data_IF_063410507064
#
_entry.id   IF_063410507064
#
_cell.length_a   1.000
_cell.length_b   1.000
_cell.length_c   1.000
_cell.angle_alpha   90.00
_cell.angle_beta   90.00
_cell.angle_gamma   90.00
#
_symmetry.space_group_name_H-M   'P 1'
#
loop_
_entity.id
_entity.type
_entity.pdbx_description
1 polymer ?
#
# COMPACT_ATOMS: atom_id res chain seq x y z
N UNK A 1 -25.64 -54.93 41.67
CA UNK A 1 -24.84 -55.52 40.97
C UNK A 1 -24.46 -54.94 39.77
N UNK A 2 -24.07 -53.50 39.90
CA UNK A 2 -23.15 -53.10 38.65
C UNK A 2 -23.66 -53.32 36.92
N UNK A 3 -23.95 -52.03 36.82
CA UNK A 3 -24.30 -51.75 34.73
C UNK A 3 -23.15 -51.06 35.16
N UNK A 4 -21.82 -51.45 34.31
CA UNK A 4 -21.06 -50.66 33.61
C UNK A 4 -21.02 -49.80 32.43
N UNK A 5 -21.67 -49.05 32.08
CA UNK A 5 -21.62 -48.15 30.65
C UNK A 5 -20.55 -47.94 30.05
N UNK A 6 -19.53 -48.53 29.54
CA UNK A 6 -18.92 -48.03 28.55
C UNK A 6 -19.11 -46.92 27.79
N UNK A 7 -18.47 -45.79 28.51
CA UNK A 7 -18.56 -44.50 27.30
C UNK A 7 -17.79 -44.18 26.49
N UNK A 8 -17.83 -44.44 25.13
CA UNK A 8 -17.29 -44.60 23.91
C UNK A 8 -16.30 -43.22 24.55
N UNK A 9 -14.97 -42.94 24.03
CA UNK A 9 -13.67 -41.96 23.93
C UNK A 9 -14.40 -41.66 22.71
N UNK A 10 -14.71 -40.13 22.66
CA UNK A 10 -14.86 -39.29 20.80
C UNK A 10 -14.01 -38.31 20.93
N UNK A 11 -12.79 -38.88 19.90
CA UNK A 11 -11.43 -37.70 20.30
C UNK A 11 -12.13 -36.64 18.86
N UNK A 12 -12.34 -35.85 18.69
CA UNK A 12 -12.37 -34.66 17.69
C UNK A 12 -11.60 -33.57 17.76
N UNK A 13 -10.51 -33.90 16.88
CA UNK A 13 -9.50 -32.94 16.58
C UNK A 13 -10.35 -32.06 15.64
N UNK A 14 -10.06 -30.59 15.96
CA UNK A 14 -10.61 -29.04 15.85
C UNK A 14 -9.47 -28.14 16.16
N UNK A 15 -8.46 -28.19 15.15
CA UNK A 15 -7.49 -26.73 15.16
C UNK A 15 -7.75 -26.57 13.77
N UNK A 16 -9.12 -25.59 13.92
CA UNK A 16 -9.26 -24.55 12.86
C UNK A 16 -8.29 -23.48 13.10
N UNK A 17 -6.82 -23.26 12.49
CA UNK A 17 -6.13 -22.65 12.57
C UNK A 17 -6.59 -21.46 11.25
N UNK A 18 -7.52 -20.65 11.97
CA UNK A 18 -7.99 -19.03 11.54
C UNK A 18 -6.17 -18.17 10.68
N UNK A 19 -5.91 -18.32 9.89
CA UNK A 19 -4.92 -17.79 9.37
C UNK A 19 -5.32 -16.58 9.42
N UNK A 20 -5.18 -15.34 10.81
CA UNK A 20 -4.81 -13.75 10.61
C UNK A 20 -3.70 -13.68 9.78
N UNK A 21 -4.17 -13.49 8.43
CA UNK A 21 -3.22 -12.43 7.64
C UNK A 21 -2.58 -11.72 8.20
N UNK A 22 -1.64 -11.46 8.42
CA UNK A 22 -1.00 -9.44 9.13
C UNK A 22 -0.78 -8.99 7.56
N UNK A 23 -2.05 -8.56 6.74
CA UNK A 23 -2.09 -7.28 5.73
C UNK A 23 -0.81 -6.30 6.13
N UNK A 24 0.07 -7.14 4.92
CA UNK A 24 1.40 -5.96 4.57
C UNK A 24 1.03 -4.41 4.57
N UNK A 25 0.01 -3.54 5.12
CA UNK A 25 -0.50 -2.32 4.91
C UNK A 25 -0.23 -1.73 5.99
N UNK A 26 0.65 -0.76 5.91
CA UNK A 26 0.91 0.78 6.65
C UNK A 26 -0.53 0.91 7.29
N UNK A 27 -0.94 2.09 6.36
CA UNK A 27 -2.56 2.37 6.42
C UNK A 27 -3.49 1.29 7.27
N UNK A 28 -4.65 2.03 8.14
CA UNK A 28 -5.73 0.61 8.61
C UNK A 28 -6.86 1.08 8.31
N UNK A 29 -7.64 -0.13 8.29
CA UNK A 29 -8.64 0.02 8.11
C UNK A 29 -9.04 0.62 6.38
N UNK A 30 -8.54 -0.18 5.15
CA UNK A 30 -9.01 0.25 4.14
C UNK A 30 -10.36 -0.42 3.80
N UNK A 31 -11.36 0.89 3.67
CA UNK A 31 -12.47 0.34 3.23
C UNK A 31 -12.16 -0.39 2.05
N UNK A 32 -13.66 -1.18 1.24
CA UNK A 32 -13.87 -1.48 -0.26
C UNK A 32 -13.47 -0.80 -1.27
N UNK A 33 -14.01 0.64 -1.16
CA UNK A 33 -13.56 1.97 -1.93
C UNK A 33 -12.35 2.39 -2.07
N UNK A 34 -11.25 1.84 -0.99
CA UNK A 34 -10.03 2.34 -1.08
C UNK A 34 -9.92 3.71 -0.04
N UNK A 35 -10.82 3.77 0.66
CA UNK A 35 -10.40 4.81 1.44
C UNK A 35 -10.11 4.65 2.93
N UNK A 36 -8.52 4.89 3.14
CA UNK A 36 -7.91 4.22 4.72
C UNK A 36 -9.10 5.19 5.67
N UNK A 37 -9.07 4.32 6.80
CA UNK A 37 -9.52 5.37 8.62
C UNK A 37 -8.29 6.14 8.41
N UNK A 38 -7.48 5.48 8.43
CA UNK A 38 -6.03 6.24 9.25
C UNK A 38 -4.80 6.10 8.24
N UNK A 39 -4.08 6.99 7.36
CA UNK A 39 -3.11 7.01 6.43
C UNK A 39 -1.83 6.89 7.26
N UNK A 40 -1.07 5.99 6.61
CA UNK A 40 0.35 6.06 7.66
C UNK A 40 1.03 5.57 6.30
N UNK A 41 2.28 6.77 6.66
CA UNK A 41 3.36 6.50 5.60
C UNK A 41 4.84 5.30 6.79
N UNK A 42 5.41 4.81 5.70
CA UNK A 42 6.22 3.70 6.13
C UNK A 42 7.84 4.73 6.16
N UNK A 43 8.32 4.59 6.92
CA UNK A 43 9.70 4.92 7.16
C UNK A 43 10.75 4.72 6.50
N UNK A 44 11.34 5.95 5.51
CA UNK A 44 12.33 5.39 4.10
C UNK A 44 13.62 4.93 4.96
N UNK A 45 13.91 5.14 6.32
CA UNK A 45 15.50 4.53 6.39
C UNK A 45 14.81 3.13 6.54
N UNK A 46 13.84 2.38 7.09
CA UNK A 46 13.97 0.99 7.52
C UNK A 46 12.80 0.48 6.92
N UNK A 47 12.01 0.39 5.81
CA UNK A 47 11.27 0.30 5.33
C UNK A 47 11.18 -0.08 3.92
N UNK A 48 12.06 0.45 2.87
CA UNK A 48 11.97 0.20 2.12
C UNK A 48 12.70 -1.05 1.38
N UNK A 49 12.23 -1.40 -0.11
CA UNK A 49 12.70 -2.87 -0.71
C UNK A 49 14.02 -2.18 -0.88
N UNK A 50 14.52 -3.68 -1.37
CA UNK A 50 15.78 -4.12 -1.49
C UNK A 50 16.41 -3.22 -3.39
N UNK A 51 17.14 -2.28 -2.89
CA UNK A 51 17.59 -1.64 -4.37
C UNK A 51 16.88 -0.39 -4.82
N UNK A 52 16.06 -0.01 -3.89
CA UNK A 52 14.89 1.41 -3.94
C UNK A 52 14.99 2.45 -2.93
N UNK A 53 16.57 2.62 -1.84
CA UNK A 53 16.50 3.61 -1.21
C UNK A 53 17.08 4.75 -1.70
N UNK A 54 17.19 5.00 -3.00
CA UNK A 54 17.42 6.02 -3.60
C UNK A 54 16.52 6.50 -4.25
N UNK A 55 14.60 5.95 -3.93
CA UNK A 55 14.04 6.76 -4.25
C UNK A 55 13.63 6.83 -5.77
N UNK A 56 12.75 7.84 -7.07
CA UNK A 56 12.76 8.11 -8.10
C UNK A 56 12.57 9.22 -8.40
N UNK A 57 12.88 10.39 -9.74
CA UNK A 57 12.73 11.50 -9.50
C UNK A 57 11.43 10.84 -11.26
N UNK A 58 9.91 11.21 -10.79
CA UNK A 58 9.08 11.44 -11.45
C UNK A 58 8.48 12.49 -12.45
N UNK A 59 8.22 12.25 -13.39
CA UNK A 59 7.90 13.22 -14.29
C UNK A 59 6.10 13.60 -13.97
N UNK A 60 5.88 15.31 -13.35
CA UNK A 60 4.82 15.86 -12.79
C UNK A 60 3.98 15.28 -13.79
N UNK A 61 4.18 15.64 -15.21
CA UNK A 61 2.68 15.86 -16.04
C UNK A 61 2.79 14.12 -16.25
N UNK A 62 3.72 13.15 -15.90
CA UNK A 62 2.96 12.24 -15.89
C UNK A 62 2.41 11.79 -14.64
N UNK A 63 2.31 11.79 -13.29
CA UNK A 63 1.97 12.20 -12.05
C UNK A 63 0.27 12.56 -11.87
N UNK A 64 0.52 13.88 -12.92
CA UNK A 64 -1.09 14.66 -13.33
C UNK A 64 -2.16 14.06 -14.10
N UNK A 65 -1.95 12.60 -14.56
CA UNK A 65 -2.43 11.59 -15.19
C UNK A 65 -3.01 10.31 -14.51
N UNK A 66 -2.89 10.61 -13.39
CA UNK A 66 -3.67 10.10 -12.22
C UNK A 66 -4.71 10.26 -11.68
N UNK A 67 -5.77 9.01 -11.72
CA UNK A 67 -6.63 9.40 -11.67
C UNK A 67 -8.00 8.25 -11.38
N UNK A 68 -8.97 8.35 -10.34
CA UNK A 68 -9.37 7.12 -10.06
C UNK A 68 -9.83 5.72 -10.69
N UNK A 69 -9.73 4.63 -10.75
CA UNK A 69 -10.12 3.51 -11.83
C UNK A 69 -8.97 2.90 -12.19
N UNK A 70 -7.80 3.74 -12.18
CA UNK A 70 -6.61 2.89 -12.93
C UNK A 70 -6.46 1.53 -12.29
N UNK A 71 -5.76 0.93 -12.98
CA UNK A 71 -5.54 -0.38 -12.93
C UNK A 71 -3.67 0.01 -12.44
N UNK A 72 -3.22 -1.10 -11.49
CA UNK A 72 -1.88 -1.14 -10.83
C UNK A 72 -0.55 -0.57 -12.18
N UNK A 73 -1.31 -1.58 -13.36
CA UNK A 73 -0.10 -1.46 -14.03
C UNK A 73 0.36 -0.58 -15.08
N UNK A 74 -1.31 0.41 -15.20
CA UNK A 74 -1.18 1.88 -15.52
C UNK A 74 -0.39 2.56 -14.75
N UNK A 75 -0.58 2.59 -13.44
CA UNK A 75 0.39 3.24 -12.47
C UNK A 75 1.86 3.14 -12.57
N UNK A 76 1.88 1.84 -12.76
CA UNK A 76 3.20 1.58 -12.56
C UNK A 76 4.01 2.54 -14.15
N UNK A 77 3.19 2.26 -15.25
CA UNK A 77 3.41 2.91 -16.39
C UNK A 77 3.96 4.74 -16.41
N UNK A 78 2.70 4.80 -15.27
CA UNK A 78 3.59 6.35 -15.01
C UNK A 78 4.18 6.88 -14.34
N UNK A 79 4.42 6.14 -13.08
CA UNK A 79 4.87 6.50 -12.28
C UNK A 79 5.88 5.67 -11.83
N UNK A 80 6.36 4.50 -11.81
CA UNK A 80 7.20 3.62 -11.67
C UNK A 80 6.56 2.60 -10.43
N UNK A 81 7.55 1.28 -10.16
CA UNK A 81 6.81 0.79 -9.40
C UNK A 81 7.09 1.26 -7.75
N UNK A 82 6.80 0.66 -6.74
CA UNK A 82 6.61 1.23 -5.25
C UNK A 82 7.94 0.91 -4.76
N UNK A 83 8.45 1.43 -3.60
CA UNK A 83 9.65 1.77 -2.91
C UNK A 83 9.99 1.04 -1.94
N UNK A 84 8.62 0.48 -1.43
CA UNK A 84 8.81 0.21 -0.29
C UNK A 84 8.13 -1.47 -0.11
N UNK A 85 8.18 -2.32 0.70
CA UNK A 85 8.29 -3.55 1.25
C UNK A 85 6.31 -3.93 1.40
N UNK A 86 5.57 -3.60 0.05
CA UNK A 86 4.18 -3.86 0.16
C UNK A 86 3.68 -5.04 0.57
N UNK A 87 4.65 -6.35 -0.30
CA UNK A 87 3.87 -7.83 -0.26
C UNK A 87 4.04 -8.09 -1.55
N UNK A 88 3.27 -9.07 -1.63
CA UNK A 88 2.93 -9.87 -2.92
C UNK A 88 1.40 -9.88 -2.94
N UNK A 89 0.75 -10.47 -2.09
CA UNK A 89 -1.05 -10.61 -2.00
C UNK A 89 -1.83 -9.96 -1.79
N UNK A 90 -2.81 -9.42 -2.05
CA UNK A 90 -3.60 -8.31 -1.73
C UNK A 90 -3.57 -6.82 -1.19
N UNK A 91 -2.19 -6.61 -2.05
CA UNK A 91 -1.65 -4.87 -1.45
C UNK A 91 -2.60 -4.33 -2.31
N UNK A 92 -3.43 -3.49 -0.91
CA UNK A 92 -4.00 -2.68 -1.39
C UNK A 92 -3.98 -0.77 -1.60
N UNK A 93 -2.02 -0.64 -1.45
CA UNK A 93 -1.46 0.49 -1.03
C UNK A 93 0.08 0.55 -1.43
N UNK A 94 0.57 1.62 -2.47
CA UNK A 94 1.77 1.25 -2.84
C UNK A 94 2.16 2.66 -2.52
N UNK A 95 3.34 2.63 -1.65
CA UNK A 95 4.02 3.71 -1.35
C UNK A 95 5.43 3.89 -1.98
N UNK A 96 5.64 5.15 -2.18
CA UNK A 96 6.77 6.24 -3.16
C UNK A 96 7.69 6.87 -1.76
N UNK A 97 8.91 7.09 -3.10
CA UNK A 97 9.39 8.15 -2.21
C UNK A 97 10.21 8.77 -3.74
N UNK A 98 9.37 10.29 -3.95
CA UNK A 98 9.90 10.98 -5.22
C UNK A 98 10.84 12.09 -4.83
N UNK A 99 11.70 12.85 -5.46
CA UNK A 99 12.72 13.92 -5.78
C UNK A 99 12.14 14.78 -6.30
N UNK A 100 12.52 15.87 -6.36
CA UNK A 100 11.81 16.93 -6.95
C UNK A 100 13.03 18.01 -6.88
N UNK A 101 13.34 18.82 -8.55
CA UNK A 101 14.52 20.34 -8.14
C UNK A 101 13.43 21.14 -7.65
N UNK A 102 14.31 21.54 -6.63
CA UNK A 102 13.33 22.73 -5.90
C UNK A 102 14.58 24.07 -5.49
N UNK A 103 14.23 24.98 -6.02
CA UNK A 103 15.25 26.05 -5.58
C UNK A 103 17.03 25.84 -5.76
N UNK A 104 17.52 25.26 -6.57
CA UNK A 104 18.12 24.98 -6.78
C UNK A 104 18.84 23.29 -5.60
N UNK A 105 18.00 23.33 -4.97
CA UNK A 105 18.13 21.73 -3.91
C UNK A 105 16.74 20.72 -4.91
N UNK A 106 16.96 19.77 -3.88
CA UNK A 106 16.19 18.53 -3.99
C UNK A 106 15.07 18.46 -2.68
N UNK A 107 13.94 18.65 -3.19
CA UNK A 107 13.17 18.46 -2.53
C UNK A 107 12.46 16.83 -2.10
N UNK A 108 12.63 16.06 -1.11
CA UNK A 108 12.46 14.17 -0.83
C UNK A 108 10.58 14.47 -0.69
N UNK A 109 9.58 14.04 -1.22
CA UNK A 109 8.34 13.80 -0.60
C UNK A 109 7.90 12.30 -1.02
N UNK A 110 6.85 12.01 0.24
CA UNK A 110 6.42 10.46 -0.04
C UNK A 110 5.47 11.38 -0.50
N UNK A 111 4.74 9.72 -1.03
CA UNK A 111 3.26 9.41 -1.98
C UNK A 111 3.04 8.60 -1.53
N UNK A 112 1.67 8.12 -1.87
CA UNK A 112 1.04 7.12 -1.37
C UNK A 112 -0.46 6.71 -2.44
N UNK A 113 -0.29 5.92 -3.28
CA UNK A 113 -1.84 5.37 -3.93
C UNK A 113 -2.50 4.12 -3.28
N UNK A 114 -3.48 4.21 -3.28
CA UNK A 114 -4.31 3.23 -2.51
C UNK A 114 -5.73 3.03 -3.00
N UNK A 115 -5.83 1.99 -3.00
CA UNK A 115 -6.40 0.87 -3.87
C UNK A 115 -8.20 0.59 -3.67
N UNK A 116 -8.83 -0.19 -4.25
CA UNK A 116 -10.15 -0.43 -3.50
C UNK A 116 -10.24 -2.04 -3.74
N UNK A 117 -11.06 -2.47 -3.39
CA UNK A 117 -11.07 -4.18 -3.33
C UNK A 117 -10.83 -4.57 -4.95
N UNK A 118 -10.69 -4.29 -5.79
CA UNK A 118 -10.84 -4.45 -7.27
C UNK A 118 -9.29 -3.91 -7.38
N UNK A 119 -8.79 -3.63 -6.99
CA UNK A 119 -7.31 -3.26 -7.21
C UNK A 119 -7.19 -1.86 -8.42
N UNK A 120 -8.23 -1.50 -8.24
CA UNK A 120 -8.19 0.02 -9.08
C UNK A 120 -7.74 1.16 -7.88
N UNK A 121 -6.47 1.99 -8.49
CA UNK A 121 -6.52 2.99 -7.97
C UNK A 121 -7.70 4.37 -7.74
N UNK A 122 -7.91 4.57 -6.25
CA UNK A 122 -9.12 5.46 -6.11
C UNK A 122 -8.33 6.63 -5.16
N UNK A 123 -7.44 6.69 -4.51
CA UNK A 123 -7.00 7.76 -3.85
C UNK A 123 -5.63 8.20 -3.99
N UNK A 124 -4.98 8.77 -3.75
CA UNK A 124 -3.58 9.58 -3.81
C UNK A 124 -3.37 10.69 -3.08
N UNK A 125 -2.64 10.05 -1.90
CA UNK A 125 -1.88 10.76 -0.91
C UNK A 125 -0.43 11.64 -0.80
N UNK A 126 -0.31 12.71 -0.47
CA UNK A 126 1.19 13.10 0.10
C UNK A 126 1.15 12.93 1.29
N UNK A 127 2.15 12.91 1.86
CA UNK A 127 2.91 12.78 3.14
C UNK A 127 3.12 14.80 3.53
N UNK A 128 3.48 15.49 2.99
CA UNK A 128 3.49 16.70 2.63
C UNK A 128 2.16 17.01 1.41
N UNK A 129 1.91 18.25 1.37
CA UNK A 129 0.63 18.45 0.59
C UNK A 129 1.40 20.12 0.15
N UNK A 130 2.74 20.14 0.75
CA UNK A 130 3.53 21.12 0.29
C UNK A 130 3.97 20.64 -1.39
N UNK A 131 4.48 19.61 -1.34
CA UNK A 131 4.46 18.41 -2.45
C UNK A 131 4.37 18.53 -4.02
N UNK A 132 2.69 19.01 -3.50
CA UNK A 132 1.66 18.56 -4.58
C UNK A 132 1.93 19.82 -5.35
N UNK A 133 2.82 20.73 -5.31
CA UNK A 133 2.57 21.73 -6.64
C UNK A 133 3.92 21.45 -7.33
N UNK A 134 4.54 19.88 -7.21
CA UNK A 134 5.46 19.70 -8.67
C UNK A 134 4.58 18.74 -9.17
N UNK A 135 3.17 18.28 -9.05
CA UNK A 135 2.34 18.20 -10.17
C UNK A 135 1.84 19.09 -11.12
N UNK A 136 2.65 18.71 -12.39
CA UNK A 136 2.12 19.88 -13.98
C UNK A 136 1.12 19.16 -14.53
N UNK A 137 -0.26 20.08 -14.34
CA UNK A 137 -1.23 19.35 -15.32
C UNK A 137 -0.61 19.92 -16.75
N UNK A 138 -0.85 18.79 -17.46
CA UNK A 138 -0.88 19.02 -18.30
C UNK A 138 -1.66 20.32 -19.49
N UNK A 139 -1.27 20.64 -20.20
CA UNK A 139 -2.04 22.04 -20.97
C UNK A 139 -2.29 21.58 -22.15
#
# INVERSE_FOLDING_TARGET
MKTTHFRRLTLTLGACLLMAGCTMHTSRNISDSGKPEQIIYPDPDSKVAMGQKEGSYPDGAALAKLRPGMTKAQVRQLIGSPHFKEGFYFVREWDYIFHFPSNGLVRTCQFKVVFDKDYLAQHYYWRDEACSVFVKKAM
#
